data_IF_779900783240
#
_entry.id   IF_779900783240
#
_cell.length_a   1.000
_cell.length_b   1.000
_cell.length_c   1.000
_cell.angle_alpha   90.00
_cell.angle_beta   90.00
_cell.angle_gamma   90.00
#
_symmetry.space_group_name_H-M   'P 1'
#
loop_
_entity.id
_entity.type
_entity.pdbx_description
1 polymer ?
#
# COMPACT_ATOMS: atom_id res chain seq x y z
N UNK A 1 9.40 8.82 -0.09
CA UNK A 1 9.34 7.13 -1.16
C UNK A 1 8.30 6.73 -1.28
N UNK A 2 7.52 6.60 -2.86
CA UNK A 2 7.23 5.56 -3.34
C UNK A 2 7.82 4.37 -3.47
N UNK A 3 7.43 2.77 -2.70
CA UNK A 3 8.43 1.65 -3.35
C UNK A 3 7.41 0.45 -3.76
N UNK A 4 7.20 -0.12 -5.34
CA UNK A 4 6.89 -1.69 -5.34
C UNK A 4 7.20 -2.57 -4.70
N UNK A 5 6.35 -3.20 -4.65
CA UNK A 5 6.93 -4.42 -3.52
C UNK A 5 6.18 -5.46 -4.95
N UNK A 6 7.06 -6.04 -5.27
CA UNK A 6 7.04 -7.35 -6.33
C UNK A 6 6.74 -8.79 -5.34
N UNK A 7 5.80 -9.55 -6.51
CA UNK A 7 5.31 -11.02 -5.83
C UNK A 7 4.91 -10.75 -3.77
N UNK A 8 4.15 -9.68 -3.61
CA UNK A 8 3.99 -9.63 -2.11
C UNK A 8 2.75 -11.24 -2.06
N UNK A 9 1.67 -10.87 -2.95
CA UNK A 9 1.06 -12.45 -2.73
C UNK A 9 1.38 -13.39 -4.50
N UNK A 10 1.54 -14.53 -3.95
CA UNK A 10 1.75 -15.13 -5.39
C UNK A 10 0.03 -15.70 -5.70
N UNK A 11 0.26 -15.76 -7.27
CA UNK A 11 -0.98 -16.07 -7.89
C UNK A 11 -1.78 -17.09 -7.20
N UNK A 12 -1.64 -17.86 -6.22
CA UNK A 12 -3.19 -18.62 -5.68
C UNK A 12 -3.31 -17.97 -4.82
N UNK A 13 -2.76 -16.80 -4.05
CA UNK A 13 -3.20 -15.79 -3.43
C UNK A 13 -3.97 -15.06 -3.71
N UNK A 14 -3.76 -14.22 -5.03
CA UNK A 14 -4.44 -13.60 -5.72
C UNK A 14 -5.47 -13.66 -6.11
N UNK A 15 -5.33 -15.28 -7.14
CA UNK A 15 -6.47 -15.70 -7.43
C UNK A 15 -7.50 -15.85 -6.34
N UNK A 16 -7.26 -16.42 -5.10
CA UNK A 16 -8.19 -16.67 -4.04
C UNK A 16 -8.99 -15.32 -3.35
N UNK A 17 -8.20 -14.08 -3.24
CA UNK A 17 -9.34 -13.37 -2.99
C UNK A 17 -9.99 -12.46 -4.10
N UNK A 18 -9.56 -12.43 -5.59
CA UNK A 18 -10.52 -11.87 -6.45
C UNK A 18 -11.40 -13.32 -6.53
N UNK A 19 -11.66 -14.68 -6.33
CA UNK A 19 -12.91 -15.86 -6.40
C UNK A 19 -13.69 -15.05 -5.20
N UNK A 20 -12.93 -14.52 -3.78
CA UNK A 20 -13.72 -14.31 -2.91
C UNK A 20 -14.78 -12.86 -3.19
N UNK A 21 -13.59 -11.95 -4.02
CA UNK A 21 -14.15 -10.72 -4.01
C UNK A 21 -15.29 -10.64 -4.88
N UNK A 22 -15.25 -11.88 -6.19
CA UNK A 22 -16.76 -12.12 -7.09
C UNK A 22 -17.98 -12.45 -6.76
N UNK A 23 -17.94 -13.13 -5.10
CA UNK A 23 -18.55 -13.64 -4.96
C UNK A 23 -19.44 -13.10 -3.53
N UNK A 24 -18.57 -11.78 -2.96
CA UNK A 24 -18.56 -10.88 -2.17
C UNK A 24 -20.17 -9.89 -2.28
N UNK A 25 -20.32 -9.31 -1.01
CA UNK A 25 -21.75 -8.26 -0.66
C UNK A 25 -20.81 -6.53 -0.83
N UNK A 26 -21.24 -6.45 -1.77
CA UNK A 26 -20.45 -4.87 -2.11
C UNK A 26 -21.51 -3.75 -1.98
N UNK A 27 -20.94 -2.71 -1.24
CA UNK A 27 -21.76 -1.38 -1.37
C UNK A 27 -21.00 -0.47 -1.61
N UNK A 28 -21.57 1.01 -1.84
CA UNK A 28 -21.05 2.37 -2.18
C UNK A 28 -19.52 2.88 -1.41
N UNK A 29 -18.80 2.89 -2.43
CA UNK A 29 -17.92 3.44 -1.45
C UNK A 29 -17.52 4.82 -1.12
N UNK A 30 -18.47 5.70 -1.37
CA UNK A 30 -18.45 6.76 -1.03
C UNK A 30 -18.74 6.80 0.69
N UNK A 31 -19.66 5.30 0.97
CA UNK A 31 -19.54 5.29 2.93
C UNK A 31 -18.08 5.40 3.28
N UNK A 32 -17.09 4.96 2.72
CA UNK A 32 -15.36 5.24 3.24
C UNK A 32 -14.83 6.19 3.25
N UNK A 33 -15.73 7.19 2.24
CA UNK A 33 -14.81 8.37 2.19
C UNK A 33 -14.65 9.49 3.06
N UNK A 34 -13.85 10.14 3.11
CA UNK A 34 -13.87 11.24 4.16
C UNK A 34 -14.83 12.81 3.09
N UNK A 35 -15.13 13.41 4.06
CA UNK A 35 -15.78 14.90 3.64
C UNK A 35 -16.08 15.48 2.13
N UNK A 36 -14.40 15.84 1.92
CA UNK A 36 -14.05 16.18 0.64
C UNK A 36 -13.96 15.29 -0.73
N UNK A 37 -13.36 13.81 -0.14
CA UNK A 37 -13.22 12.86 -0.99
C UNK A 37 -14.65 12.67 -1.70
N UNK A 38 -15.21 12.13 -0.78
CA UNK A 38 -16.75 11.51 -0.94
C UNK A 38 -17.62 11.76 -2.35
N UNK A 39 -17.68 13.26 -2.76
CA UNK A 39 -18.28 13.56 -4.27
C UNK A 39 -17.47 13.08 -5.65
N UNK A 40 -15.97 12.98 -5.24
CA UNK A 40 -14.93 12.29 -6.31
C UNK A 40 -15.37 10.95 -6.10
N UNK A 41 -15.47 9.87 -5.32
CA UNK A 41 -15.45 9.10 -5.51
C UNK A 41 -16.62 8.16 -6.08
N UNK A 42 -16.13 7.14 -6.99
CA UNK A 42 -17.36 6.22 -7.66
C UNK A 42 -16.81 5.06 -8.09
N UNK A 43 -16.68 4.15 -6.74
CA UNK A 43 -16.38 2.77 -7.24
C UNK A 43 -17.68 1.85 -5.75
N UNK A 44 -16.86 0.56 -5.52
CA UNK A 44 -17.33 -0.13 -4.75
C UNK A 44 -16.64 -0.61 -4.15
N UNK A 45 -17.00 -1.31 -2.62
CA UNK A 45 -16.05 -1.79 -1.83
C UNK A 45 -16.96 -3.17 -1.52
N UNK A 46 -16.06 -3.85 -0.87
CA UNK A 46 -17.05 -5.09 0.06
C UNK A 46 -17.44 -4.86 1.09
N UNK A 47 -18.62 -5.38 1.63
CA UNK A 47 -19.41 -4.77 2.26
C UNK A 47 -18.44 -5.34 4.13
N UNK A 48 -18.50 -4.23 4.79
CA UNK A 48 -18.49 -4.87 6.32
C UNK A 48 -18.64 -6.13 7.46
N UNK A 49 -19.99 -6.12 6.37
CA UNK A 49 -20.99 -7.38 6.77
C UNK A 49 -20.44 -8.91 6.22
N UNK A 50 -19.83 -8.40 5.04
CA UNK A 50 -19.55 -9.23 4.74
C UNK A 50 -18.92 -11.13 5.12
N UNK A 51 -19.07 -11.75 5.03
CA UNK A 51 -18.67 -13.21 6.25
C UNK A 51 -16.78 -13.52 5.64
N UNK A 52 -16.46 -12.91 3.91
CA UNK A 52 -15.26 -13.47 3.54
C UNK A 52 -14.36 -12.30 4.25
N UNK A 53 -15.12 -11.22 4.53
CA UNK A 53 -13.74 -9.86 4.40
C UNK A 53 -12.80 -10.09 5.66
N UNK A 54 -13.37 -11.22 6.72
CA UNK A 54 -12.01 -11.40 7.50
C UNK A 54 -10.95 -12.15 7.51
N UNK A 55 -10.68 -13.04 6.57
CA UNK A 55 -10.24 -14.10 6.23
C UNK A 55 -9.37 -13.17 4.80
N UNK A 56 -9.80 -12.40 4.20
CA UNK A 56 -9.33 -11.25 3.35
C UNK A 56 -8.35 -10.50 3.89
N UNK A 57 -8.73 -10.06 4.97
CA UNK A 57 -7.97 -9.16 5.80
C UNK A 57 -6.64 -9.65 6.34
N UNK A 58 -7.12 -10.43 6.68
CA UNK A 58 -5.91 -11.23 7.70
C UNK A 58 -5.02 -11.88 6.23
N UNK A 59 -5.29 -12.23 5.38
CA UNK A 59 -4.40 -12.99 4.38
C UNK A 59 -3.34 -12.01 3.90
N UNK A 60 -4.30 -10.62 3.51
CA UNK A 60 -3.26 -8.97 3.23
C UNK A 60 -2.14 -8.75 4.17
N UNK A 61 -3.04 -8.90 5.65
CA UNK A 61 -1.90 -8.13 6.63
C UNK A 61 -0.52 -9.26 6.86
N UNK A 62 -1.08 -10.46 7.23
CA UNK A 62 0.28 -11.72 7.11
C UNK A 62 1.25 -11.32 5.86
N UNK A 63 0.29 -11.26 4.53
CA UNK A 63 1.63 -10.95 3.25
C UNK A 63 2.63 -9.88 3.66
N UNK A 64 1.73 -8.78 4.15
CA UNK A 64 2.32 -7.21 4.34
C UNK A 64 3.39 -7.52 5.45
N UNK A 65 2.87 -8.26 6.61
CA UNK A 65 3.89 -8.25 7.67
C UNK A 65 5.05 -9.17 7.42
N UNK A 66 5.03 -10.50 6.52
CA UNK A 66 5.97 -11.40 5.84
C UNK A 66 7.25 -10.90 4.88
N UNK A 67 6.72 -9.82 4.23
CA UNK A 67 7.83 -9.45 3.10
C UNK A 67 8.23 -8.33 3.98
N UNK A 68 9.63 -8.94 3.77
CA UNK A 68 11.43 -8.10 4.17
C UNK A 68 10.87 -6.46 3.59
N UNK A 69 10.85 -6.32 2.62
CA UNK A 69 10.90 -5.34 1.68
C UNK A 69 10.10 -4.31 1.98
N UNK A 70 8.53 -4.67 2.23
CA UNK A 70 7.87 -3.78 3.37
C UNK A 70 8.01 -3.19 4.08
N UNK A 71 8.70 -4.39 5.24
CA UNK A 71 9.07 -3.82 6.72
C UNK A 71 10.18 -2.93 6.50
N UNK A 72 11.54 -3.09 5.94
CA UNK A 72 12.09 -2.40 5.48
C UNK A 72 12.01 -1.24 5.02
N UNK A 73 11.04 -0.76 3.93
CA UNK A 73 10.08 0.61 3.13
C UNK A 73 9.61 1.06 4.23
N UNK A 74 8.78 0.44 4.66
CA UNK A 74 7.58 1.20 5.58
C UNK A 74 7.10 0.95 7.34
N UNK A 75 8.37 0.17 7.91
CA UNK A 75 8.61 0.01 9.22
C UNK A 75 7.04 0.09 9.92
N UNK A 76 6.01 -0.90 9.86
CA UNK A 76 4.88 -1.07 10.37
C UNK A 76 4.93 -0.92 11.87
N UNK A 77 3.97 -0.17 12.60
CA UNK A 77 3.53 -0.16 13.47
C UNK A 77 2.26 -0.83 13.73
N UNK A 78 1.17 -0.29 13.11
CA UNK A 78 0.11 -0.60 12.75
C UNK A 78 -0.36 -0.49 11.73
N UNK A 79 -1.51 -1.55 10.92
CA UNK A 79 -1.84 -1.84 10.02
C UNK A 79 -3.35 -1.67 9.85
N UNK A 80 -4.05 -1.00 9.38
CA UNK A 80 -5.18 -0.33 9.46
C UNK A 80 -5.70 -1.56 8.47
N UNK A 81 -7.38 -2.65 9.23
CA UNK A 81 -7.50 -3.81 8.42
C UNK A 81 -7.99 -3.14 7.16
N UNK A 82 -6.96 -4.13 5.50
CA UNK A 82 -7.42 -3.43 4.24
C UNK A 82 -8.65 -3.69 3.73
N UNK A 83 -8.91 -2.73 3.07
CA UNK A 83 -10.49 -2.50 2.34
C UNK A 83 -10.46 -3.29 0.91
N UNK A 84 -11.14 -3.47 0.71
CA UNK A 84 -11.26 -4.66 -0.98
C UNK A 84 -12.18 -3.48 -1.57
N UNK A 85 -11.97 -2.74 -2.98
CA UNK A 85 -12.59 -2.05 -4.03
C UNK A 85 -12.43 -2.68 -5.02
N UNK A 86 -13.46 -2.13 -5.85
CA UNK A 86 -13.90 -2.79 -7.18
C UNK A 86 -14.42 -1.41 -7.89
N UNK A 87 -13.92 -1.49 -9.09
CA UNK A 87 -13.71 -0.39 -10.24
C UNK A 87 -13.83 -1.20 -11.38
N UNK A 88 -15.66 -0.46 -11.68
CA UNK A 88 -16.08 -1.39 -13.13
C UNK A 88 -15.61 0.08 -14.31
N UNK A 89 -16.39 -0.43 -15.06
CA UNK A 89 -16.57 0.54 -16.46
C UNK A 89 -17.39 2.20 -16.24
N UNK A 90 -16.68 3.49 -16.03
CA UNK A 90 -17.15 4.72 -15.91
C UNK A 90 -17.31 4.86 -14.44
N UNK A 91 -16.34 3.73 -13.00
CA UNK A 91 -15.92 3.88 -12.15
C UNK A 91 -14.65 4.65 -11.89
N UNK A 92 -14.47 5.51 -10.65
CA UNK A 92 -13.19 6.33 -10.69
C UNK A 92 -13.34 7.06 -9.25
N UNK A 93 -11.80 6.76 -8.68
CA UNK A 93 -12.16 8.43 -7.51
C UNK A 93 -10.65 9.15 -7.98
N UNK A 94 -11.61 10.73 -7.59
CA UNK A 94 -10.79 11.80 -8.05
C UNK A 94 -10.30 12.26 -7.63
N UNK A 95 -9.24 13.18 -7.80
CA UNK A 95 -7.92 13.64 -7.04
C UNK A 95 -8.38 14.25 -5.17
N UNK A 96 -7.79 13.24 -4.26
CA UNK A 96 -7.73 13.71 -2.99
C UNK A 96 -6.78 13.35 -2.33
N UNK A 97 -6.92 13.72 -1.02
CA UNK A 97 -5.66 13.51 -0.25
C UNK A 97 -6.58 12.68 0.54
N UNK A 98 -5.56 11.14 1.78
CA UNK A 98 -6.43 10.02 2.31
C UNK A 98 -6.69 11.05 3.88
N UNK A 99 -7.43 10.64 4.60
CA UNK A 99 -7.76 11.65 6.12
C UNK A 99 -6.38 10.85 6.81
N UNK A 100 -5.63 12.34 7.28
CA UNK A 100 -4.31 12.13 7.92
C UNK A 100 -4.89 11.04 9.64
N UNK A 101 -5.90 10.76 10.15
CA UNK A 101 -6.19 10.37 11.37
C UNK A 101 -7.30 9.31 10.73
N UNK A 102 -7.14 7.55 10.96
CA UNK A 102 -8.65 6.80 10.99
C UNK A 102 -8.66 6.13 11.91
N UNK A 103 -9.69 5.89 12.39
CA UNK A 103 -9.56 5.50 13.47
C UNK A 103 -8.56 5.10 14.98
N UNK A 104 -8.61 6.91 15.05
CA UNK A 104 -7.79 7.16 16.05
C UNK A 104 -6.16 6.62 15.70
N UNK A 105 -6.28 6.38 14.72
CA UNK A 105 -4.61 6.22 14.05
C UNK A 105 -4.14 7.07 13.28
N UNK A 106 -2.90 7.57 13.26
CA UNK A 106 -2.07 8.36 11.87
C UNK A 106 -1.61 7.45 10.80
N UNK A 107 -1.86 7.72 9.88
CA UNK A 107 -2.04 7.25 8.62
C UNK A 107 -0.64 7.91 7.68
N UNK A 108 0.47 7.37 7.83
CA UNK A 108 2.04 7.54 7.32
C UNK A 108 2.36 7.22 5.81
N UNK A 109 1.58 5.77 5.79
CA UNK A 109 1.73 5.14 4.81
C UNK A 109 0.65 4.67 3.87
N UNK A 110 0.53 4.99 2.66
CA UNK A 110 -0.58 4.22 1.91
C UNK A 110 -0.14 2.77 1.24
N UNK A 111 -1.22 1.99 1.20
CA UNK A 111 -0.83 0.84 0.52
C UNK A 111 -1.65 0.81 -0.19
N UNK A 112 -1.64 0.29 -1.96
CA UNK A 112 -2.03 -0.10 -2.49
C UNK A 112 -1.77 -1.79 -3.37
N UNK A 113 -2.70 -2.85 -3.15
CA UNK A 113 -1.99 -3.92 -3.45
C UNK A 113 -3.34 -4.20 -4.45
N UNK A 114 -2.80 -4.94 -6.01
CA UNK A 114 -3.26 -4.88 -7.41
C UNK A 114 -3.88 -6.34 -7.26
N UNK A 115 -4.70 -6.29 -8.09
CA UNK A 115 -5.37 -7.77 -7.84
C UNK A 115 -6.22 -8.46 -9.13
N UNK A 116 -6.36 -7.68 -9.94
CA UNK A 116 -6.60 -7.41 -11.25
C UNK A 116 -5.20 -7.31 -11.97
N UNK A 117 -5.21 -8.07 -13.09
CA UNK A 117 -3.88 -7.84 -14.39
C UNK A 117 -3.99 -6.44 -15.07
N UNK A 118 -2.97 -6.18 -15.34
CA UNK A 118 -2.91 -4.86 -16.24
C UNK A 118 -3.85 -4.72 -17.54
N UNK A 119 -3.88 -5.74 -18.34
CA UNK A 119 -4.36 -6.25 -19.14
C UNK A 119 -5.88 -6.80 -19.19
N UNK A 120 -6.23 -6.90 -18.09
CA UNK A 120 -7.69 -6.79 -17.78
C UNK A 120 -8.75 -5.95 -17.69
N UNK A 121 -8.21 -4.51 -17.57
CA UNK A 121 -8.69 -3.38 -17.66
C UNK A 121 -8.33 -2.44 -18.37
N UNK A 122 -8.99 -1.33 -18.94
CA UNK A 122 -8.59 -0.15 -19.57
C UNK A 122 -8.22 0.90 -18.71
N UNK A 123 -7.81 1.85 -18.56
CA UNK A 123 -8.01 2.92 -17.50
C UNK A 123 -7.72 2.46 -15.87
N UNK A 124 -7.98 2.94 -14.92
CA UNK A 124 -8.45 2.22 -13.84
C UNK A 124 -6.30 2.72 -13.21
N UNK A 125 -5.34 3.42 -13.88
CA UNK A 125 -4.06 3.44 -12.73
C UNK A 125 -4.22 4.49 -11.73
N UNK A 126 -3.18 4.21 -10.66
CA UNK A 126 -3.36 5.02 -9.71
C UNK A 126 -2.41 5.75 -9.79
N UNK A 127 -3.04 7.07 -10.29
CA UNK A 127 -2.07 8.31 -10.13
C UNK A 127 -1.90 9.55 -9.09
N UNK A 128 -0.39 9.44 -8.86
CA UNK A 128 -0.08 10.77 -7.93
C UNK A 128 0.55 11.96 -8.79
N UNK A 129 0.01 13.04 -7.76
CA UNK A 129 0.42 14.26 -8.37
C UNK A 129 2.10 14.41 -7.87
N UNK A 130 3.12 14.86 -8.37
CA UNK A 130 4.30 15.10 -8.25
C UNK A 130 4.89 16.65 -8.36
N UNK A 131 6.08 17.09 -8.04
CA UNK A 131 6.21 18.28 -8.36
C UNK A 131 6.83 17.99 -9.31
N UNK A 132 7.06 17.10 -10.44
CA UNK A 132 8.26 16.50 -11.80
C UNK A 132 6.97 16.18 -12.71
N UNK A 133 5.80 16.26 -12.27
CA UNK A 133 4.22 16.07 -12.93
C UNK A 133 3.22 14.75 -12.42
N UNK A 134 2.55 14.42 -13.11
CA UNK A 134 2.30 12.96 -12.52
C UNK A 134 3.02 12.08 -12.44
N UNK A 135 2.67 10.90 -11.83
CA UNK A 135 2.76 9.31 -11.70
C UNK A 135 2.00 8.80 -11.81
N UNK A 136 2.29 7.87 -13.18
CA UNK A 136 1.44 6.89 -13.31
C UNK A 136 1.92 4.82 -12.44
N UNK A 137 0.54 4.29 -11.79
CA UNK A 137 1.35 3.24 -11.25
C UNK A 137 -0.34 2.09 -11.73
N UNK A 138 0.22 1.29 -12.47
CA UNK A 138 -0.98 -0.02 -12.85
C UNK A 138 0.02 -0.78 -12.72
N UNK A 139 0.12 -2.38 -11.78
CA UNK A 139 0.53 -3.33 -11.56
C UNK A 139 0.34 -4.71 -11.90
N UNK A 140 0.99 -5.61 -12.18
CA UNK A 140 0.45 -7.18 -12.29
C UNK A 140 -0.23 -7.25 -10.80
N UNK A 141 -1.27 -8.50 -10.96
CA UNK A 141 -2.01 -8.74 -9.45
C UNK A 141 -0.86 -9.55 -8.45
N UNK A 142 -1.10 -8.91 -7.82
CA UNK A 142 -0.35 -9.40 -6.50
C UNK A 142 0.83 -8.55 -6.42
N UNK A 143 1.36 -7.65 -6.71
CA UNK A 143 1.76 -6.74 -6.52
C UNK A 143 1.43 -5.55 -5.99
N UNK A 144 2.40 -4.85 -5.27
CA UNK A 144 1.81 -3.86 -4.71
C UNK A 144 2.61 -2.69 -4.36
N UNK A 145 1.87 -1.44 -4.11
CA UNK A 145 2.47 0.04 -4.16
C UNK A 145 2.84 0.72 -2.61
N UNK A 146 3.09 1.00 -2.06
CA UNK A 146 3.53 1.76 -1.02
C UNK A 146 4.10 3.47 -1.28
N UNK A 147 2.66 4.58 -1.07
CA UNK A 147 3.61 5.61 -0.62
C UNK A 147 2.88 6.78 0.24
N UNK A 148 3.35 7.83 0.27
CA UNK A 148 3.26 8.44 1.71
C UNK A 148 1.53 9.13 1.40
N UNK A 149 0.68 8.96 2.12
CA UNK A 149 -0.35 9.29 2.65
C UNK A 149 -0.56 10.82 2.11
N UNK A 150 -0.12 11.21 2.59
CA UNK A 150 -0.06 12.76 1.90
C UNK A 150 0.02 13.55 0.76
N UNK A 151 0.16 12.27 -0.12
CA UNK A 151 0.43 12.47 -1.67
C UNK A 151 -1.23 12.65 -2.08
N UNK A 152 -0.95 14.00 -3.09
CA UNK A 152 -2.48 13.71 -4.00
C UNK A 152 -2.36 12.72 -4.81
N UNK A 153 -3.79 12.23 -4.84
CA UNK A 153 -3.60 11.46 -5.76
C UNK A 153 -4.96 10.96 -5.98
N UNK A 154 -5.36 9.80 -7.29
CA UNK A 154 -6.57 9.62 -7.88
C UNK A 154 -6.87 8.12 -8.66
N UNK A 155 -7.33 7.54 -8.68
CA UNK A 155 -7.60 6.09 -9.74
C UNK A 155 -8.59 7.14 -11.06
N UNK A 156 -7.90 7.03 -11.67
CA UNK A 156 -8.29 7.41 -13.15
C UNK A 156 -9.54 6.24 -13.46
N UNK A 157 -10.15 7.03 -14.18
CA UNK A 157 -11.95 6.06 -14.69
C UNK A 157 -11.37 4.73 -15.29
N UNK A 158 -11.75 3.62 -15.22
CA UNK A 158 -11.76 2.34 -15.24
C UNK A 158 -12.99 2.91 -17.03
N UNK A 159 -12.15 2.21 -18.26
CA UNK A 159 -12.64 2.14 -19.44
C UNK A 159 -13.10 1.00 -20.05
N UNK A 160 -12.84 0.00 -19.41
CA UNK A 160 -13.14 -1.25 -19.91
C UNK A 160 -12.73 -2.23 -18.82
N UNK A 161 -13.26 -3.49 -18.68
CA UNK A 161 -12.91 -4.63 -17.58
C UNK A 161 -13.23 -4.33 -16.14
N UNK A 162 -12.64 -4.56 -15.29
CA UNK A 162 -12.63 -4.62 -13.72
C UNK A 162 -11.37 -4.59 -13.70
N UNK A 163 -11.41 -3.36 -12.25
CA UNK A 163 -10.13 -3.36 -10.97
C UNK A 163 -10.45 -3.33 -9.95
N UNK A 164 -10.19 -5.13 -9.43
CA UNK A 164 -9.77 -4.83 -8.23
C UNK A 164 -8.87 -4.40 -7.10
N UNK A 165 -8.61 -4.14 -6.41
CA UNK A 165 -7.76 -3.93 -5.31
C UNK A 165 -8.06 -3.82 -3.64
N UNK A 166 -6.54 -4.25 -2.95
CA UNK A 166 -7.09 -3.99 -1.99
C UNK A 166 -6.02 -2.69 -1.31
N UNK A 167 -6.41 -1.98 -0.17
CA UNK A 167 -6.06 -0.77 0.39
C UNK A 167 -6.10 -0.72 1.52
N UNK A 168 -4.76 -0.18 1.88
CA UNK A 168 -4.55 0.08 3.57
C UNK A 168 -3.85 1.11 3.74
N UNK A 169 -3.60 1.65 5.36
CA UNK A 169 -3.12 2.57 5.68
C UNK A 169 -2.07 1.79 6.76
N UNK A 170 -1.18 2.29 7.25
CA UNK A 170 -0.19 2.05 7.99
C UNK A 170 0.46 3.29 9.06
N UNK A 171 0.23 3.31 10.08
CA UNK A 171 1.39 4.11 11.35
C UNK A 171 2.89 3.31 11.19
N UNK A 172 3.20 3.95 10.79
CA UNK A 172 5.01 3.80 10.86
C UNK A 172 5.41 3.92 12.32
N UNK A 173 6.92 2.88 12.59
CA UNK A 173 7.27 3.12 13.94
C UNK A 173 7.65 4.90 13.19
N UNK A 174 8.86 4.96 11.92
CA UNK A 174 8.90 6.88 11.69
C UNK A 174 7.86 7.59 11.21
N UNK A 175 7.92 8.35 11.82
CA UNK A 175 6.80 9.00 11.21
C UNK A 175 7.02 9.82 10.02
N UNK A 176 8.31 10.34 10.22
CA UNK A 176 9.56 11.40 9.27
C UNK A 176 8.96 10.47 7.88
N UNK A 177 8.31 10.86 6.68
CA UNK A 177 9.09 10.18 5.19
C UNK A 177 10.52 10.17 4.93
N UNK A 178 10.84 11.20 4.84
CA UNK A 178 12.49 11.53 4.53
C UNK A 178 13.42 10.97 5.76
N UNK A 179 13.17 10.55 6.85
CA UNK A 179 13.64 9.72 7.99
C UNK A 179 13.37 8.23 7.54
N UNK A 180 12.32 7.88 7.28
CA UNK A 180 12.20 6.44 6.79
C UNK A 180 13.10 6.08 5.49
N UNK A 181 13.15 7.12 4.40
CA UNK A 181 13.80 6.96 2.96
C UNK A 181 15.11 6.90 3.34
N UNK A 182 15.97 7.70 4.41
CA UNK A 182 17.31 7.49 5.05
C UNK A 182 17.54 6.13 5.34
N UNK A 183 16.37 5.71 6.30
CA UNK A 183 16.82 4.32 6.96
C UNK A 183 17.07 3.10 5.74
N UNK A 184 15.48 3.38 5.00
CA UNK A 184 15.86 2.38 3.68
C UNK A 184 16.78 2.29 2.94
N UNK A 185 17.84 3.24 2.59
CA UNK A 185 18.83 3.82 1.62
C UNK A 185 19.63 2.78 2.34
N UNK A 186 20.33 3.23 3.77
CA UNK A 186 20.89 2.50 4.48
C UNK A 186 21.34 1.49 4.99
N UNK A 187 19.52 0.36 4.86
CA UNK A 187 19.48 -0.72 5.13
C UNK A 187 19.61 -1.33 3.61
N UNK A 188 19.20 -1.08 2.88
CA UNK A 188 19.37 -1.42 1.22
C UNK A 188 21.07 -1.44 0.83
N UNK A 189 21.59 -0.65 1.18
CA UNK A 189 23.22 0.01 0.86
C UNK A 189 23.96 -1.30 2.13
N UNK A 190 23.62 -1.71 3.12
CA UNK A 190 24.52 -2.47 4.45
C UNK A 190 23.78 -3.63 3.62
N UNK A 191 22.90 -4.24 3.08
CA UNK A 191 22.31 -5.74 3.34
C UNK A 191 23.53 -5.93 1.69
N UNK A 192 23.27 -4.95 0.60
CA UNK A 192 24.18 -5.31 -0.49
C UNK A 192 25.77 -5.75 -0.07
N UNK A 193 26.21 -4.68 0.72
CA UNK A 193 27.58 -4.56 1.17
C UNK A 193 28.05 -5.98 1.84
N UNK A 194 27.17 -6.28 2.72
CA UNK A 194 27.69 -7.85 3.54
C UNK A 194 27.25 -8.80 2.37
N UNK A 195 26.49 -8.86 1.41
CA UNK A 195 26.34 -10.21 0.38
C UNK A 195 28.32 -10.19 -0.35
N UNK A 196 28.16 -8.88 -0.29
CA UNK A 196 29.43 -8.80 -0.91
C UNK A 196 30.69 -9.05 0.18
N UNK A 197 31.04 -8.79 1.08
CA UNK A 197 32.21 -8.58 1.60
C UNK A 197 31.85 -9.18 3.18
N UNK A 198 30.69 -10.17 3.82
CA UNK A 198 30.59 -10.47 4.90
C UNK A 198 30.06 -9.44 5.82
N UNK A 199 30.70 -10.46 7.18
CA UNK A 199 30.85 -9.45 8.41
C UNK A 199 32.01 -8.97 8.60
N UNK A 200 32.42 -7.64 8.48
CA UNK A 200 33.35 -6.84 9.03
C UNK A 200 33.16 -5.70 9.95
N UNK A 201 34.08 -5.41 10.95
CA UNK A 201 33.92 -4.35 11.92
C UNK A 201 33.12 -3.01 11.16
N UNK A 202 33.84 -2.50 9.59
CA UNK A 202 33.25 -1.67 9.32
C UNK A 202 31.45 -1.93 9.62
N UNK A 203 31.18 -2.90 8.85
CA UNK A 203 29.75 -3.65 9.20
C UNK A 203 29.01 -3.26 9.92
N UNK A 204 29.95 -3.95 11.30
CA UNK A 204 29.07 -3.93 12.46
C UNK A 204 29.23 -2.47 12.79
N UNK A 205 29.91 -1.55 12.49
CA UNK A 205 29.59 0.06 12.77
C UNK A 205 28.14 0.58 12.29
N UNK A 206 28.25 -0.01 10.78
CA UNK A 206 27.05 0.06 10.22
C UNK A 206 26.11 -0.14 10.85
N UNK A 207 26.16 -1.22 11.27
CA UNK A 207 24.71 -1.75 11.96
C UNK A 207 24.70 -1.57 13.08
N UNK A 208 25.17 -0.94 13.96
CA UNK A 208 25.62 0.11 14.91
C UNK A 208 24.87 1.21 14.56
N UNK A 209 24.95 1.77 13.93
CA UNK A 209 24.66 3.48 13.35
C UNK A 209 23.48 3.22 13.08
N UNK A 210 22.79 2.25 12.19
CA UNK A 210 21.46 1.95 11.74
C UNK A 210 20.77 1.97 12.94
N UNK A 211 21.07 0.83 13.86
CA UNK A 211 20.51 0.90 15.16
C UNK A 211 20.05 1.68 15.94
N UNK A 212 20.93 2.92 15.74
CA UNK A 212 21.05 3.69 17.07
C UNK A 212 19.62 4.81 16.11
N UNK A 213 20.26 4.91 14.71
CA UNK A 213 19.17 5.68 13.78
C UNK A 213 17.71 5.63 14.41
N UNK A 214 17.56 4.06 13.93
CA UNK A 214 16.07 3.78 14.50
C UNK A 214 15.77 4.23 15.94
N UNK A 215 16.69 3.88 16.73
CA UNK A 215 15.90 4.50 18.20
C UNK A 215 16.02 5.38 18.19
N UNK A 216 16.46 6.57 17.42
CA UNK A 216 16.01 7.92 17.70
C UNK A 216 14.84 8.92 17.40
N UNK A 217 14.14 7.61 16.11
CA UNK A 217 13.29 8.15 14.80
C UNK A 217 12.19 7.36 15.39
N UNK A 218 12.55 6.33 16.09
CA UNK A 218 11.11 5.42 16.60
C UNK A 218 9.93 6.21 17.30
N UNK A 219 8.55 6.65 17.47
CA UNK A 219 7.92 6.87 17.78
C UNK A 219 6.68 5.63 18.40
N UNK A 220 7.03 5.00 19.94
CA UNK A 220 6.08 4.40 20.69
C UNK A 220 4.88 4.97 21.15
#
# INVERSE_FOLDING_TARGET
MLVVITNLLNSNEAGLLCEKMRHAGYVDGRVTAGREARPVKRNQQVARTDPALADMQKLVTDRLMSNDLFRMAVRPKIILPPMFSRYESGMEYGNHVDNSIMRGVRTDVSVTIFLSDPDQYEGGQLVMDSPGGEREVKLPAGYAVTYPTTSLHRVAPVVSGERLAAVTWVRSFVRNAADRETLFDLDTARHRLFELLGKTPEMDLLAKTQSNLLRRWVED
#
